data_IF_075802637710
#
_entry.id   IF_075802637710
#
_cell.length_a   1.000
_cell.length_b   1.000
_cell.length_c   1.000
_cell.angle_alpha   90.00
_cell.angle_beta   90.00
_cell.angle_gamma   90.00
#
_symmetry.space_group_name_H-M   'P 1'
#
loop_
_entity.id
_entity.type
_entity.pdbx_description
1 polymer ?
#
# COMPACT_ATOMS: atom_id res chain seq x y z
N UNK A 1 -27.91 -26.99 -6.84
CA UNK A 1 -27.42 -26.04 -5.92
C UNK A 1 -26.94 -25.23 -6.97
N UNK A 2 -27.91 -24.07 -7.51
CA UNK A 2 -27.50 -23.05 -8.28
C UNK A 2 -26.50 -22.13 -7.56
N UNK A 3 -25.31 -22.14 -8.51
CA UNK A 3 -23.70 -21.27 -8.17
C UNK A 3 -24.40 -19.97 -8.16
N UNK A 4 -24.67 -19.57 -6.75
CA UNK A 4 -24.65 -18.20 -6.45
C UNK A 4 -23.20 -17.53 -6.22
N UNK A 5 -22.74 -16.46 -6.54
CA UNK A 5 -21.70 -15.60 -6.55
C UNK A 5 -20.78 -15.25 -5.70
N UNK A 6 -20.96 -16.49 -4.51
CA UNK A 6 -20.29 -16.43 -3.20
C UNK A 6 -19.54 -17.89 -3.26
N UNK A 7 -18.37 -18.23 -3.18
CA UNK A 7 -17.82 -19.24 -2.80
C UNK A 7 -17.85 -19.47 -0.95
N UNK A 8 -18.74 -20.84 -1.24
CA UNK A 8 -18.45 -21.58 0.32
C UNK A 8 -17.81 -22.61 0.14
N UNK A 9 -17.41 -22.94 1.71
CA UNK A 9 -16.66 -24.49 2.05
C UNK A 9 -17.85 -24.87 3.00
N UNK A 10 -17.57 -26.53 3.00
CA UNK A 10 -18.33 -26.97 4.23
C UNK A 10 -17.28 -27.63 5.34
N UNK A 11 -17.89 -27.66 6.28
CA UNK A 11 -16.85 -28.28 7.68
C UNK A 11 -17.22 -29.19 7.51
N UNK A 12 -16.36 -30.51 8.23
CA UNK A 12 -16.64 -31.54 8.90
C UNK A 12 -17.75 -31.85 9.70
N UNK A 13 -18.67 -30.91 9.73
CA UNK A 13 -20.31 -31.17 10.52
C UNK A 13 -21.24 -30.62 9.51
N UNK A 14 -20.72 -30.43 8.28
CA UNK A 14 -21.72 -30.07 7.17
C UNK A 14 -22.34 -28.71 7.10
N UNK A 15 -21.83 -27.88 7.88
CA UNK A 15 -21.37 -26.03 7.99
C UNK A 15 -21.82 -25.36 6.93
N UNK A 16 -22.14 -24.60 5.96
CA UNK A 16 -21.71 -24.20 5.17
C UNK A 16 -21.11 -22.89 5.54
N UNK A 17 -19.97 -22.34 5.15
CA UNK A 17 -18.83 -21.09 5.42
C UNK A 17 -19.07 -20.50 4.45
N UNK A 18 -19.17 -18.95 4.22
CA UNK A 18 -18.87 -18.24 3.52
C UNK A 18 -17.54 -17.89 3.13
N UNK A 19 -16.41 -17.83 2.39
CA UNK A 19 -15.45 -17.39 1.85
C UNK A 19 -15.51 -16.22 1.62
N UNK A 20 -14.48 -15.12 1.68
CA UNK A 20 -14.41 -13.68 1.68
C UNK A 20 -12.70 -14.07 0.79
N UNK A 21 -12.83 -13.87 0.01
CA UNK A 21 -11.38 -13.20 -0.96
C UNK A 21 -10.65 -12.37 -0.77
N UNK A 22 -9.99 -11.70 -0.16
CA UNK A 22 -9.58 -10.76 -0.02
C UNK A 22 -8.20 -10.04 -0.70
N UNK A 23 -8.27 -9.67 -1.72
CA UNK A 23 -7.14 -8.92 -2.82
C UNK A 23 -5.99 -8.35 -2.34
N UNK A 24 -4.72 -8.28 -2.50
CA UNK A 24 -3.50 -7.62 -1.93
C UNK A 24 -2.42 -7.40 -3.07
N UNK A 25 -1.99 -5.95 -2.76
CA UNK A 25 -0.58 -6.72 -3.86
C UNK A 25 0.69 -7.24 -2.81
N UNK A 26 1.63 -7.98 -3.80
CA UNK A 26 3.05 -8.66 -3.69
C UNK A 26 3.63 -8.22 -2.25
N UNK A 27 3.88 -6.80 -1.88
CA UNK A 27 4.46 -6.42 -0.94
C UNK A 27 4.38 -6.58 0.00
N UNK A 28 5.54 -6.36 1.11
CA UNK A 28 5.61 -6.67 3.02
C UNK A 28 4.55 -6.12 3.06
N UNK A 29 4.44 -4.98 2.85
CA UNK A 29 3.82 -3.98 3.63
C UNK A 29 2.19 -4.11 3.49
N UNK A 30 1.76 -4.36 1.37
CA UNK A 30 0.57 -4.67 1.63
C UNK A 30 -0.08 -5.45 1.97
N UNK A 31 0.64 -7.10 2.12
CA UNK A 31 0.71 -8.05 2.81
C UNK A 31 -0.17 -7.74 4.16
N UNK A 32 1.11 -7.33 5.47
CA UNK A 32 0.33 -6.64 6.27
C UNK A 32 -0.58 -6.32 7.07
N UNK A 33 -0.51 -4.92 5.81
CA UNK A 33 -1.77 -4.54 6.31
C UNK A 33 -3.58 -5.50 5.75
N UNK A 34 -3.20 -6.17 4.67
CA UNK A 34 -4.18 -7.19 4.55
C UNK A 34 -4.45 -7.87 5.77
N UNK A 35 -3.17 -8.47 6.24
CA UNK A 35 -3.39 -9.28 7.50
C UNK A 35 -4.12 -8.93 9.14
N UNK A 36 -3.42 -7.50 8.63
CA UNK A 36 -3.92 -6.41 9.80
C UNK A 36 -5.93 -6.34 9.69
N UNK A 37 -6.42 -6.53 8.73
CA UNK A 37 -7.72 -6.30 8.24
C UNK A 37 -8.31 -7.64 8.26
N UNK A 38 -8.04 -8.61 8.17
CA UNK A 38 -8.11 -10.30 8.13
C UNK A 38 -8.11 -10.42 9.78
N UNK A 39 -7.65 -9.67 10.44
CA UNK A 39 -7.44 -10.33 12.16
C UNK A 39 -8.97 -9.83 12.89
N UNK A 40 -8.59 -8.56 12.22
CA UNK A 40 -10.04 -7.66 12.73
C UNK A 40 -11.23 -7.83 11.84
N UNK A 41 -11.40 -8.89 10.94
CA UNK A 41 -12.26 -9.32 10.42
C UNK A 41 -12.57 -11.06 11.13
N UNK A 42 -12.31 -11.63 11.29
CA UNK A 42 -11.60 -12.82 11.43
C UNK A 42 -12.36 -12.69 13.58
N UNK A 43 -11.81 -11.49 14.22
CA UNK A 43 -12.20 -11.00 15.41
C UNK A 43 -13.93 -11.44 15.41
N UNK A 44 -14.35 -10.56 14.15
CA UNK A 44 -15.88 -9.95 14.68
C UNK A 44 -16.91 -10.67 13.82
N UNK A 45 -15.96 -11.93 13.27
CA UNK A 45 -16.74 -12.64 12.30
C UNK A 45 -16.17 -14.03 12.57
N UNK A 46 -16.07 -14.92 13.46
CA UNK A 46 -15.09 -15.87 13.50
C UNK A 46 -15.60 -17.11 12.64
N UNK A 47 -16.71 -17.48 12.53
CA UNK A 47 -17.38 -17.98 10.97
C UNK A 47 -17.10 -18.03 9.95
N UNK A 48 -16.63 -16.72 9.35
CA UNK A 48 -16.23 -16.37 7.92
C UNK A 48 -14.79 -16.30 7.80
N UNK A 49 -14.67 -17.50 6.85
CA UNK A 49 -13.25 -17.90 6.00
C UNK A 49 -12.98 -16.99 5.14
N UNK A 50 -11.27 -16.39 5.56
CA UNK A 50 -10.63 -15.71 4.91
C UNK A 50 -10.05 -15.98 4.00
N UNK A 51 -9.84 -16.18 2.91
CA UNK A 51 -8.95 -16.21 1.59
C UNK A 51 -8.02 -14.89 1.22
N UNK A 52 -6.96 -14.94 1.23
CA UNK A 52 -5.82 -13.71 0.55
C UNK A 52 -4.76 -14.41 -0.81
N UNK A 53 -5.59 -13.20 -1.61
CA UNK A 53 -4.76 -13.46 -2.98
C UNK A 53 -4.05 -12.60 -3.54
N UNK A 54 -2.53 -13.19 -3.25
CA UNK A 54 -1.67 -11.83 -3.50
C UNK A 54 -1.39 -11.55 -5.50
N UNK A 55 -2.13 -10.29 -5.97
CA UNK A 55 -1.44 -10.22 -6.92
C UNK A 55 -0.16 -9.43 -7.85
N UNK A 56 0.28 -9.41 -8.65
CA UNK A 56 1.24 -7.96 -9.12
C UNK A 56 0.16 -6.84 -10.11
N UNK A 57 1.16 -5.82 -9.56
CA UNK A 57 0.18 -4.36 -10.21
C UNK A 57 1.71 -4.83 -10.87
N UNK A 58 1.12 -3.49 -12.40
CA UNK A 58 2.56 -2.48 -13.01
C UNK A 58 3.33 -1.81 -12.55
N UNK A 59 2.56 -0.87 -11.22
CA UNK A 59 3.67 -0.27 -10.50
C UNK A 59 4.29 -1.15 -9.62
N UNK A 60 4.39 -2.42 -9.31
CA UNK A 60 5.28 -3.73 -8.75
C UNK A 60 6.56 -3.69 -9.57
N UNK A 61 6.16 -3.84 -10.93
CA UNK A 61 6.98 -4.30 -12.31
C UNK A 61 7.83 -2.99 -12.56
N UNK A 62 7.56 -1.60 -12.41
CA UNK A 62 8.20 -0.72 -12.85
C UNK A 62 9.13 0.17 -11.51
N UNK A 63 9.71 -0.28 -10.91
CA UNK A 63 10.61 0.31 -9.75
C UNK A 63 11.61 0.91 -10.31
N UNK A 64 11.71 1.15 -11.52
CA UNK A 64 13.13 1.72 -11.84
C UNK A 64 13.12 3.67 -12.69
N UNK A 65 11.90 3.80 -12.18
CA UNK A 65 11.50 5.17 -12.71
C UNK A 65 10.93 6.22 -11.35
N UNK A 66 10.97 7.28 -11.41
CA UNK A 66 10.51 8.08 -10.60
C UNK A 66 9.14 8.38 -10.80
N UNK A 67 8.04 8.10 -9.63
CA UNK A 67 6.28 8.41 -9.44
C UNK A 67 5.97 9.36 -10.58
N UNK A 68 6.98 10.31 -10.10
CA UNK A 68 6.84 11.63 -10.54
C UNK A 68 6.37 11.79 -12.11
N UNK A 69 7.77 11.01 -12.83
CA UNK A 69 7.49 10.93 -14.07
C UNK A 69 6.74 9.80 -14.97
N UNK A 70 5.94 8.69 -14.18
CA UNK A 70 4.68 8.18 -14.78
C UNK A 70 3.80 8.66 -14.23
N UNK A 71 3.14 9.48 -15.59
CA UNK A 71 1.99 10.44 -14.94
C UNK A 71 0.56 9.36 -14.67
N UNK A 72 0.77 8.02 -14.17
CA UNK A 72 -0.18 7.13 -14.28
C UNK A 72 -0.96 7.18 -12.46
N UNK A 73 -1.02 7.79 -12.46
CA UNK A 73 -2.24 7.65 -10.38
C UNK A 73 -2.71 6.32 -10.61
N UNK A 74 -3.32 5.54 -11.60
CA UNK A 74 -4.14 4.02 -11.58
C UNK A 74 -2.95 3.33 -10.88
N UNK A 75 -1.45 3.14 -11.26
CA UNK A 75 -0.67 2.23 -11.65
C UNK A 75 -0.38 0.97 -10.47
N UNK A 76 -0.85 1.18 -9.34
CA UNK A 76 -1.35 0.49 -8.02
C UNK A 76 -2.21 -0.46 -7.79
N UNK A 77 -3.67 0.12 -8.57
CA UNK A 77 -5.06 0.12 -8.17
C UNK A 77 -5.78 -0.82 -8.95
N UNK A 78 -5.14 -0.57 -10.49
CA UNK A 78 -5.99 -1.32 -11.75
C UNK A 78 -6.34 -2.81 -11.59
N UNK A 79 -4.66 -3.97 -11.43
CA UNK A 79 -5.02 -4.74 -11.73
C UNK A 79 -6.17 -5.58 -10.21
N UNK A 80 -6.08 -4.51 -9.30
CA UNK A 80 -6.80 -5.25 -8.05
C UNK A 80 -8.42 -4.50 -8.14
N UNK A 81 -8.83 -3.37 -8.90
CA UNK A 81 -9.70 -3.15 -9.32
C UNK A 81 -10.64 -4.04 -10.45
N UNK A 82 -9.72 -5.01 -11.59
CA UNK A 82 -9.95 -5.90 -12.25
C UNK A 82 -10.23 -6.62 -11.39
N UNK A 83 -9.79 -7.65 -10.62
CA UNK A 83 -10.03 -8.30 -9.84
C UNK A 83 -11.20 -8.08 -9.12
N UNK A 84 -12.08 -7.37 -8.47
CA UNK A 84 -13.05 -7.19 -8.11
C UNK A 84 -13.92 -7.33 -9.16
N UNK A 85 -14.13 -6.47 -10.16
CA UNK A 85 -15.04 -6.60 -11.29
C UNK A 85 -15.00 -7.94 -12.27
N UNK A 86 -13.87 -8.82 -12.20
CA UNK A 86 -14.14 -10.27 -12.62
C UNK A 86 -14.47 -11.26 -11.16
N UNK A 87 -14.95 -10.90 -10.42
CA UNK A 87 -15.46 -11.60 -9.18
C UNK A 87 -14.01 -12.22 -8.82
N UNK A 88 -13.12 -12.31 -9.51
CA UNK A 88 -11.96 -13.19 -8.52
C UNK A 88 -11.61 -13.02 -6.59
N UNK A 89 -11.63 -11.69 -6.25
CA UNK A 89 -11.88 -11.18 -5.34
C UNK A 89 -13.13 -10.66 -4.76
N UNK A 90 -13.75 -10.35 -3.23
CA UNK A 90 -14.69 -9.96 -3.04
C UNK A 90 -14.44 -8.30 -2.02
N UNK A 91 -13.10 -8.21 -1.94
CA UNK A 91 -12.69 -6.70 -1.34
C UNK A 91 -11.06 -7.09 -1.72
N UNK A 92 -10.49 -5.69 -1.56
CA UNK A 92 -9.17 -4.82 -1.78
C UNK A 92 -8.84 -4.19 -0.48
N UNK A 93 -7.55 -4.13 0.10
CA UNK A 93 -7.07 -3.78 1.27
C UNK A 93 -6.05 -2.82 0.28
N UNK A 94 -6.11 -1.36 0.73
CA UNK A 94 -5.22 -0.03 0.30
C UNK A 94 -4.66 0.41 1.05
N UNK A 95 -3.74 1.21 1.05
CA UNK A 95 -3.11 2.29 1.98
C UNK A 95 -3.74 3.68 1.16
N UNK A 96 -4.70 4.86 1.75
CA UNK A 96 -5.71 4.90 1.45
C UNK A 96 -4.70 6.36 0.39
N UNK A 97 -3.86 6.58 1.16
CA UNK A 97 -2.97 7.72 0.05
C UNK A 97 -2.76 7.17 -1.55
N UNK A 98 -2.79 6.31 -1.43
CA UNK A 98 -2.97 5.36 -2.87
C UNK A 98 -4.26 5.22 -3.40
N UNK A 99 -4.73 5.49 -2.92
CA UNK A 99 -6.67 6.06 -4.18
C UNK A 99 -6.56 7.32 -4.84
N UNK A 100 -7.42 6.78 -5.86
CA UNK A 100 -7.47 7.83 -6.69
C UNK A 100 -8.95 8.91 -5.77
N UNK A 101 -9.22 10.23 -5.54
CA UNK A 101 -10.02 10.77 -5.66
C UNK A 101 -11.18 10.32 -5.38
N UNK A 102 -11.38 9.98 -7.23
CA UNK A 102 -12.31 9.56 -7.95
C UNK A 102 -12.55 8.05 -7.99
N UNK A 103 -13.26 7.06 -7.65
CA UNK A 103 -12.74 5.65 -7.70
C UNK A 103 -14.13 5.50 -9.19
N UNK A 104 -13.43 4.55 -10.16
CA UNK A 104 -13.95 3.89 -11.33
C UNK A 104 -16.00 3.11 -10.67
N UNK A 105 -16.45 3.82 -11.92
CA UNK A 105 -18.06 3.36 -11.48
C UNK A 105 -17.74 1.65 -11.06
N UNK A 106 -18.80 1.45 -10.02
CA UNK A 106 -18.94 0.22 -9.82
C UNK A 106 -17.85 -0.03 -8.48
N UNK A 107 -17.35 0.83 -8.20
CA UNK A 107 -15.91 0.62 -6.84
C UNK A 107 -16.40 1.32 -5.62
N UNK A 108 -16.16 1.14 -4.59
CA UNK A 108 -16.81 2.30 -3.35
C UNK A 108 -15.30 2.16 -2.00
N UNK A 109 -15.45 2.81 -1.42
CA UNK A 109 -14.56 2.46 -0.58
C UNK A 109 -15.69 1.90 0.90
N UNK A 110 -15.72 0.64 0.85
CA UNK A 110 -16.26 0.28 1.76
C UNK A 110 -15.93 0.33 3.79
N UNK A 111 -15.20 0.63 4.11
CA UNK A 111 -14.54 0.75 4.98
C UNK A 111 -13.42 1.68 5.22
N UNK A 112 -13.02 2.25 5.71
CA UNK A 112 -11.89 3.24 6.81
C UNK A 112 -11.22 2.48 7.99
N UNK A 113 -10.38 2.09 8.02
CA UNK A 113 -9.46 1.36 9.44
C UNK A 113 -9.45 2.82 10.63
N UNK A 114 -9.37 2.69 11.64
CA UNK A 114 -8.44 3.95 12.56
C UNK A 114 -6.94 4.35 11.80
N UNK A 115 -6.67 5.17 12.31
CA UNK A 115 -5.74 6.16 11.44
C UNK A 115 -4.44 5.66 12.16
N UNK A 116 -3.49 5.14 11.59
CA UNK A 116 -2.24 5.24 12.25
C UNK A 116 -1.00 6.58 12.45
N UNK A 117 -0.43 6.92 12.92
CA UNK A 117 0.66 8.10 12.94
C UNK A 117 0.65 8.73 11.56
N UNK A 118 -0.10 9.91 11.43
CA UNK A 118 0.21 10.30 9.52
C UNK A 118 0.92 11.22 9.45
N UNK A 119 1.74 11.21 10.62
CA UNK A 119 3.21 11.83 10.11
C UNK A 119 4.43 11.36 9.57
N UNK A 120 4.91 11.70 8.36
CA UNK A 120 6.10 11.74 8.12
C UNK A 120 7.19 11.82 8.91
N UNK A 121 8.26 10.55 8.47
CA UNK A 121 9.30 10.19 9.57
C UNK A 121 10.48 10.52 8.82
N UNK A 122 11.75 10.69 9.43
CA UNK A 122 13.15 11.06 9.16
C UNK A 122 13.78 9.58 9.35
N UNK A 123 14.08 9.38 8.12
CA UNK A 123 15.56 8.02 8.99
C UNK A 123 16.68 8.13 8.08
N UNK A 124 17.88 8.60 9.12
CA UNK A 124 19.06 9.32 9.12
C UNK A 124 19.94 7.65 8.76
N UNK A 125 21.48 8.37 7.75
CA UNK A 125 22.04 7.18 7.85
C UNK A 125 22.89 7.40 9.06
N UNK A 126 23.54 6.19 10.01
CA UNK A 126 24.11 5.72 10.91
C UNK A 126 25.21 6.94 11.87
N UNK A 127 26.03 7.82 10.36
CA UNK A 127 26.97 8.18 10.47
C UNK A 127 26.46 9.66 11.36
N UNK A 128 24.76 9.85 11.31
CA UNK A 128 24.30 11.07 11.59
C UNK A 128 23.38 10.58 12.61
N UNK A 129 23.41 9.64 13.44
CA UNK A 129 22.71 9.24 14.45
C UNK A 129 22.45 10.59 15.61
N UNK A 130 21.11 10.58 16.23
CA UNK A 130 21.27 11.72 16.90
C UNK A 130 21.08 13.09 16.27
N UNK A 131 21.14 13.59 15.12
CA UNK A 131 20.55 14.16 14.35
C UNK A 131 19.41 14.94 14.01
N UNK A 132 18.82 16.21 13.91
CA UNK A 132 17.95 16.23 13.22
C UNK A 132 17.69 16.95 11.59
N UNK A 133 17.17 17.31 11.02
CA UNK A 133 16.97 17.97 9.96
C UNK A 133 17.44 19.39 10.02
N UNK A 134 17.29 19.85 11.16
CA UNK A 134 17.83 21.39 11.59
C UNK A 134 18.91 21.38 12.09
N UNK A 135 19.72 19.95 12.56
CA UNK A 135 21.13 20.26 13.26
C UNK A 135 22.08 19.15 12.10
N UNK A 136 21.29 19.30 10.88
CA UNK A 136 22.53 18.54 9.58
C UNK A 136 23.27 18.92 8.99
N UNK A 137 24.89 18.64 8.77
CA UNK A 137 25.58 19.29 8.10
C UNK A 137 25.31 19.98 6.84
N UNK A 138 25.11 21.38 6.56
CA UNK A 138 25.11 21.97 5.30
C UNK A 138 25.50 21.39 4.12
N UNK A 139 24.67 20.98 2.80
CA UNK A 139 24.93 20.69 1.69
C UNK A 139 24.10 19.03 1.68
N UNK A 140 24.28 18.60 3.00
CA UNK A 140 23.65 17.55 3.29
C UNK A 140 22.61 16.52 2.31
N UNK A 141 22.54 15.42 1.93
CA UNK A 141 21.43 15.25 0.96
C UNK A 141 20.57 14.53 1.47
N UNK A 142 19.54 14.91 0.98
CA UNK A 142 17.98 14.14 1.51
C UNK A 142 17.03 13.59 0.48
N UNK A 143 17.29 11.99 0.82
CA UNK A 143 16.32 11.29 -0.09
C UNK A 143 15.13 11.19 -0.65
N UNK A 144 14.41 11.98 -1.58
CA UNK A 144 12.78 11.91 -1.70
C UNK A 144 12.13 11.99 -2.67
N UNK A 145 11.24 10.68 -3.38
CA UNK A 145 10.77 11.00 -4.46
C UNK A 145 9.08 11.26 -3.88
N UNK A 146 9.03 11.92 -3.24
CA UNK A 146 7.96 12.79 -3.12
C UNK A 146 7.39 14.43 -3.34
N UNK A 147 7.16 15.15 -4.00
CA UNK A 147 7.06 16.12 -4.94
C UNK A 147 6.54 16.88 -3.40
N UNK A 148 5.68 16.76 -2.90
CA UNK A 148 5.04 17.27 -1.33
C UNK A 148 5.75 17.53 -0.56
N UNK A 149 6.74 16.10 -0.25
CA UNK A 149 7.74 16.27 0.73
C UNK A 149 9.00 17.02 0.55
N UNK A 150 9.48 17.23 -0.99
CA UNK A 150 10.86 17.92 -0.84
C UNK A 150 10.26 19.53 -1.49
N UNK A 151 9.17 19.73 -1.52
CA UNK A 151 8.39 21.06 -1.84
C UNK A 151 8.34 21.77 -0.01
N UNK A 152 8.00 21.07 0.49
CA UNK A 152 7.78 21.19 2.00
C UNK A 152 9.32 21.25 3.21
N UNK A 153 10.01 20.43 2.67
CA UNK A 153 11.42 20.62 3.34
C UNK A 153 12.42 21.53 2.30
N UNK A 154 12.27 21.99 1.10
CA UNK A 154 13.30 22.69 0.39
C UNK A 154 12.89 24.04 1.01
N UNK A 155 11.60 24.78 1.32
CA UNK A 155 11.21 26.04 1.83
C UNK A 155 12.16 26.10 3.36
N UNK A 156 11.67 24.85 4.23
CA UNK A 156 12.28 25.02 5.63
C UNK A 156 13.12 24.61 5.75
N UNK A 157 14.15 23.97 4.77
CA UNK A 157 15.24 23.84 5.35
C UNK A 157 16.39 23.74 3.74
N UNK A 158 16.23 25.18 3.79
CA UNK A 158 17.27 25.70 2.10
C UNK A 158 18.67 25.02 2.18
N UNK A 159 19.12 24.98 3.33
CA UNK A 159 20.74 24.15 3.43
C UNK A 159 21.00 23.51 3.17
N UNK A 160 19.96 22.50 2.57
CA UNK A 160 19.88 20.72 2.66
C UNK A 160 19.51 20.79 1.44
N UNK A 161 20.16 19.80 0.64
CA UNK A 161 20.33 19.03 -0.80
C UNK A 161 18.80 17.83 -1.03
N UNK A 162 18.29 17.84 -1.79
CA UNK A 162 17.21 16.82 -2.05
C UNK A 162 17.29 16.58 -3.12
N UNK A 163 17.37 14.75 -3.13
CA UNK A 163 17.30 14.17 -4.41
C UNK A 163 16.64 13.10 -4.53
N UNK A 164 16.08 12.18 -5.78
CA UNK A 164 15.30 11.35 -5.64
C UNK A 164 15.89 9.77 -4.98
N UNK A 165 14.93 9.40 -4.71
CA UNK A 165 15.19 8.24 -4.10
C UNK A 165 14.39 7.39 -4.33
N UNK A 166 14.82 5.49 -5.33
CA UNK A 166 13.73 4.65 -5.47
C UNK A 166 13.86 3.47 -4.72
N UNK A 167 13.43 2.18 -5.21
CA UNK A 167 13.65 1.35 -4.25
C UNK A 167 14.69 0.65 -4.52
N UNK A 168 15.55 1.14 -5.67
CA UNK A 168 16.45 -0.10 -6.48
C UNK A 168 17.64 1.33 -6.36
N UNK A 169 17.70 2.22 -6.41
CA UNK A 169 18.80 3.05 -7.07
C UNK A 169 19.98 3.21 -5.97
N UNK A 170 20.37 2.16 -5.14
CA UNK A 170 21.74 2.12 -4.49
C UNK A 170 21.90 1.13 -3.53
N UNK A 171 21.62 -0.07 -4.48
CA UNK A 171 22.09 -1.78 -4.51
C UNK A 171 23.30 -1.70 -4.38
N UNK A 172 23.96 -0.94 -5.59
CA UNK A 172 25.12 -1.13 -6.52
C UNK A 172 26.57 -0.38 -5.79
N UNK A 173 26.02 0.40 -4.65
CA UNK A 173 26.74 1.51 -4.35
C UNK A 173 27.57 1.42 -2.61
N UNK A 174 27.41 0.21 -2.43
CA UNK A 174 28.41 -0.48 -1.02
C UNK A 174 28.65 -1.49 -1.28
#
# INVERSE_FOLDING_TARGET
MEEGPYKCVRDGNGTVNRVIRMGTRKSQLARIQTDYVAEKLKTLYPDVHLEIVAMSTIGDKILDTALSKIGEKSLFTKELENALERNEVDLVVHSLKDLPTTLPNGFTIGAVLQRESPHDAVVLHPKNSGLTLDTLPDGSVIGTSSLRRAAQLKKRFPHLEFKDIVSFSYAELL
#
